data_IF_856153084527
#
_entry.id   IF_856153084527
#
_cell.length_a   1.000
_cell.length_b   1.000
_cell.length_c   1.000
_cell.angle_alpha   90.00
_cell.angle_beta   90.00
_cell.angle_gamma   90.00
#
_symmetry.space_group_name_H-M   'P 1'
#
loop_
_entity.id
_entity.type
_entity.pdbx_description
1 polymer ?
#
# COMPACT_ATOMS: atom_id res chain seq x y z
N UNK A 1 -12.11 11.01 6.80
CA UNK A 1 -12.89 10.10 7.24
C UNK A 1 -12.13 9.21 6.55
N UNK A 2 -11.63 7.66 7.38
CA UNK A 2 -11.34 6.59 6.84
C UNK A 2 -12.42 5.71 6.35
N UNK A 3 -12.09 5.70 4.81
CA UNK A 3 -12.38 4.84 3.62
C UNK A 3 -11.93 2.90 4.05
N UNK A 4 -11.18 2.57 4.33
CA UNK A 4 -10.45 1.47 4.70
C UNK A 4 -9.17 1.29 5.05
N UNK A 5 -8.80 -0.05 4.63
CA UNK A 5 -6.92 -0.10 4.66
C UNK A 5 -6.38 -0.50 3.79
N UNK A 6 -5.29 -0.85 4.24
CA UNK A 6 -4.37 -1.76 3.00
C UNK A 6 -3.56 -2.66 4.33
N UNK A 7 -2.97 -3.42 3.81
CA UNK A 7 -2.08 -4.71 4.48
C UNK A 7 -1.04 -5.03 3.43
N UNK A 8 0.17 -4.20 3.75
CA UNK A 8 1.39 -4.54 2.50
C UNK A 8 2.14 -5.82 2.81
N UNK A 9 2.73 -6.47 1.79
CA UNK A 9 3.97 -7.17 1.82
C UNK A 9 3.45 -8.22 2.31
N UNK A 10 2.48 -9.18 2.31
CA UNK A 10 1.68 -10.56 2.53
C UNK A 10 2.52 -11.09 1.42
N UNK A 11 2.82 -12.43 1.77
CA UNK A 11 3.93 -13.24 1.08
C UNK A 11 3.63 -14.65 1.65
N UNK A 12 2.82 -15.17 2.24
CA UNK A 12 2.39 -16.52 2.34
C UNK A 12 0.39 -16.74 2.30
N UNK A 13 0.46 -17.97 2.36
CA UNK A 13 -1.26 -18.27 1.39
C UNK A 13 -2.03 -18.47 2.90
N UNK A 14 -1.29 -18.49 3.78
CA UNK A 14 -2.30 -18.78 5.58
C UNK A 14 -2.56 -17.58 5.40
N UNK A 15 -1.45 -16.34 5.78
CA UNK A 15 -2.16 -15.29 5.57
C UNK A 15 -2.87 -14.30 4.69
N UNK A 16 -3.00 -14.91 3.70
CA UNK A 16 -3.47 -14.35 2.54
C UNK A 16 -5.20 -14.43 2.80
N UNK A 17 -5.62 -16.00 3.15
CA UNK A 17 -6.90 -16.66 2.98
C UNK A 17 -7.60 -15.98 4.41
N UNK A 18 -6.09 -15.43 5.43
CA UNK A 18 -7.24 -15.02 6.42
C UNK A 18 -7.78 -13.64 6.21
N UNK A 19 -7.23 -12.92 6.02
CA UNK A 19 -7.39 -11.35 5.57
C UNK A 19 -8.59 -11.14 4.07
N UNK A 20 -8.48 -12.15 3.30
CA UNK A 20 -9.05 -12.12 2.48
C UNK A 20 -10.60 -12.78 2.63
N UNK A 21 -10.55 -13.61 3.89
CA UNK A 21 -11.36 -14.03 4.27
C UNK A 21 -12.46 -13.47 5.61
N UNK A 22 -11.69 -12.44 5.78
CA UNK A 22 -11.86 -11.75 7.19
C UNK A 22 -13.68 -11.28 6.99
N UNK A 23 -14.40 -11.33 7.98
CA UNK A 23 -15.65 -10.50 7.89
C UNK A 23 -15.63 -9.03 7.23
N UNK A 24 -14.58 -8.00 7.56
CA UNK A 24 -14.18 -7.03 7.57
C UNK A 24 -12.81 -7.20 6.55
N UNK A 25 -12.60 -7.52 5.53
CA UNK A 25 -11.31 -7.62 5.06
C UNK A 25 -11.15 -6.14 4.41
N UNK A 26 -9.34 -5.81 4.50
CA UNK A 26 -8.99 -4.52 3.79
C UNK A 26 -9.28 -4.54 2.27
N UNK A 27 -9.52 -3.28 2.07
CA UNK A 27 -9.85 -2.30 0.23
C UNK A 27 -8.52 -3.34 -0.33
N UNK A 28 -7.12 -2.79 0.00
CA UNK A 28 -6.13 -3.69 -0.75
C UNK A 28 -4.95 -4.64 0.64
N UNK A 29 -4.49 -5.43 -0.60
CA UNK A 29 -3.36 -6.15 -0.29
C UNK A 29 -2.47 -6.16 -0.88
N UNK A 30 -1.17 -5.78 -0.17
CA UNK A 30 0.12 -5.65 -1.42
C UNK A 30 1.30 -6.53 -1.30
N UNK A 31 1.69 -6.75 -2.62
CA UNK A 31 2.39 -7.57 -2.99
C UNK A 31 3.96 -6.82 -3.44
N UNK A 32 5.12 -7.01 -2.44
CA UNK A 32 6.40 -6.90 -3.32
C UNK A 32 7.08 -8.04 -4.60
N UNK A 33 7.33 -7.22 -5.14
CA UNK A 33 7.36 -7.74 -6.48
C UNK A 33 8.96 -7.76 -7.31
N UNK A 34 9.46 -6.53 -7.02
CA UNK A 34 10.65 -6.32 -7.73
C UNK A 34 11.49 -6.02 -6.85
N UNK A 35 11.42 -6.19 -5.16
CA UNK A 35 12.67 -5.73 -4.22
C UNK A 35 13.10 -7.00 -3.28
N UNK A 36 14.07 -7.32 -4.38
CA UNK A 36 14.37 -8.57 -3.54
C UNK A 36 14.77 -8.49 -2.25
N UNK A 37 15.87 -7.17 -1.68
CA UNK A 37 16.13 -7.16 -0.25
C UNK A 37 15.48 -6.55 0.61
N UNK A 38 14.09 -6.67 0.03
CA UNK A 38 12.63 -6.58 1.03
C UNK A 38 12.96 -7.95 1.96
N UNK A 39 12.47 -8.20 2.57
CA UNK A 39 12.14 -9.53 3.81
C UNK A 39 10.72 -10.04 3.19
N UNK A 40 9.88 -9.34 2.87
CA UNK A 40 8.84 -9.05 2.22
C UNK A 40 8.41 -9.40 0.96
N UNK A 41 9.61 -9.96 0.12
CA UNK A 41 9.61 -9.96 -1.40
C UNK A 41 9.16 -11.25 -1.89
N UNK A 42 8.18 -11.27 -2.99
CA UNK A 42 7.65 -13.17 -3.34
C UNK A 42 8.13 -13.07 -4.83
N UNK A 43 8.54 -13.75 -4.60
CA UNK A 43 9.42 -14.30 -5.96
C UNK A 43 8.32 -14.90 -7.30
N UNK A 44 8.67 -14.95 -7.88
CA UNK A 44 7.27 -14.96 -9.29
C UNK A 44 6.39 -16.42 -9.30
N UNK A 45 7.08 -17.34 -8.79
CA UNK A 45 5.96 -18.51 -8.80
C UNK A 45 5.55 -18.24 -7.48
N UNK A 46 5.83 -17.98 -6.76
CA UNK A 46 5.03 -18.17 -5.20
C UNK A 46 4.00 -17.01 -5.36
N UNK A 47 4.15 -15.58 -6.09
CA UNK A 47 3.71 -15.08 -6.61
C UNK A 47 2.25 -15.60 -7.10
N UNK A 48 2.40 -16.06 -8.22
CA UNK A 48 1.08 -16.62 -9.13
C UNK A 48 0.32 -17.64 -8.42
N UNK A 49 0.64 -18.49 -7.28
CA UNK A 49 0.19 -19.41 -6.23
C UNK A 49 -0.77 -18.53 -5.59
N UNK A 50 -0.14 -17.46 -4.61
CA UNK A 50 -0.68 -16.38 -3.65
C UNK A 50 -1.91 -15.72 -4.31
N UNK A 51 -1.79 -15.33 -6.25
CA UNK A 51 -2.84 -14.23 -6.73
C UNK A 51 -3.95 -15.56 -7.47
N UNK A 52 -3.96 -17.06 -7.19
CA UNK A 52 -4.72 -17.70 -7.46
C UNK A 52 -5.83 -17.72 -6.49
N UNK A 53 -5.66 -17.17 -4.88
CA UNK A 53 -6.39 -17.44 -4.07
C UNK A 53 -7.40 -15.98 -4.75
N UNK A 54 -8.74 -16.59 -4.23
CA UNK A 54 -9.90 -15.36 -4.47
C UNK A 54 -10.16 -14.25 -3.55
N UNK A 55 -9.55 -13.16 -3.90
CA UNK A 55 -9.05 -11.80 -3.54
C UNK A 55 -10.89 -11.25 -2.12
N UNK A 56 -11.83 -11.82 -3.04
CA UNK A 56 -12.78 -11.54 -2.50
C UNK A 56 -13.52 -10.21 -2.49
N UNK A 57 -13.64 -9.06 -1.09
CA UNK A 57 -13.66 -7.86 -1.78
C UNK A 57 -12.44 -7.05 -2.03
N UNK A 58 -11.22 -7.51 -1.39
CA UNK A 58 -10.04 -6.28 -1.82
C UNK A 58 -9.51 -6.52 -2.59
N UNK A 59 -8.71 -5.90 -3.14
CA UNK A 59 -8.36 -5.30 -4.37
C UNK A 59 -6.63 -5.77 -4.52
N UNK A 60 -5.78 -6.55 -5.09
CA UNK A 60 -4.36 -6.87 -5.21
C UNK A 60 -3.27 -5.79 -5.74
N UNK A 61 -2.54 -5.75 -5.13
CA UNK A 61 -1.76 -4.43 -5.74
C UNK A 61 -0.45 -4.95 -5.67
N UNK A 62 0.50 -4.78 -6.77
CA UNK A 62 1.57 -4.75 -7.08
C UNK A 62 2.42 -3.88 -6.87
N UNK A 63 3.24 -4.14 -5.33
CA UNK A 63 4.27 -2.99 -5.01
C UNK A 63 5.36 -3.15 -6.05
N UNK A 64 5.58 -2.36 -6.36
CA UNK A 64 7.08 -1.94 -7.57
C UNK A 64 8.14 -0.67 -7.07
N UNK A 65 9.28 -0.88 -7.15
CA UNK A 65 10.47 0.04 -7.25
C UNK A 65 11.02 0.02 -8.29
N UNK A 66 11.00 1.39 -8.88
CA UNK A 66 12.15 1.64 -10.42
C UNK A 66 11.62 0.53 -11.03
N UNK A 67 10.43 0.01 -12.08
CA UNK A 67 10.37 -1.40 -12.38
C UNK A 67 10.89 -1.04 -13.83
N UNK A 68 11.59 -2.31 -14.14
CA UNK A 68 11.92 -2.15 -15.55
C UNK A 68 10.59 -2.93 -16.64
N UNK A 69 10.72 -2.85 -17.63
CA UNK A 69 10.07 -3.52 -18.84
C UNK A 69 9.83 -4.87 -18.52
N UNK A 70 11.05 -6.15 -18.25
CA UNK A 70 10.95 -7.22 -17.54
C UNK A 70 9.86 -7.42 -17.05
N UNK A 71 10.23 -7.16 -15.60
CA UNK A 71 9.10 -7.12 -14.47
C UNK A 71 7.82 -7.22 -14.77
N UNK A 72 7.29 -5.76 -15.42
CA UNK A 72 6.04 -4.92 -16.11
C UNK A 72 5.46 -6.14 -16.96
N UNK A 73 6.68 -6.87 -17.94
CA UNK A 73 5.66 -7.60 -18.85
C UNK A 73 5.61 -9.32 -18.11
N UNK A 74 6.73 -9.33 -17.20
CA UNK A 74 6.45 -10.56 -16.10
C UNK A 74 4.97 -10.66 -15.44
N UNK A 75 4.52 -9.56 -15.34
CA UNK A 75 3.22 -9.60 -13.86
C UNK A 75 2.10 -8.82 -14.69
N UNK A 76 1.41 -8.84 -15.80
CA UNK A 76 0.94 -7.97 -16.71
C UNK A 76 -0.45 -8.51 -16.88
N UNK A 77 -0.59 -9.87 -16.70
CA UNK A 77 -1.74 -10.53 -16.75
C UNK A 77 -2.17 -11.33 -15.37
N UNK A 78 -1.18 -11.09 -14.29
CA UNK A 78 -1.40 -11.27 -13.33
C UNK A 78 -2.95 -10.41 -12.77
N UNK A 79 -3.88 -11.14 -12.02
CA UNK A 79 -5.21 -10.23 -11.44
C UNK A 79 -4.75 -9.12 -10.69
N UNK A 80 -3.64 -8.01 -10.69
CA UNK A 80 -3.68 -7.02 -9.97
C UNK A 80 -4.64 -6.17 -10.46
N UNK A 81 -5.39 -5.32 -9.58
CA UNK A 81 -6.02 -3.99 -9.72
C UNK A 81 -5.26 -2.83 -9.72
N UNK A 82 -4.43 -2.82 -9.19
CA UNK A 82 -3.29 -1.66 -9.16
C UNK A 82 -1.90 -2.21 -9.25
N UNK A 83 -0.90 -1.02 -9.49
CA UNK A 83 0.28 -0.92 -10.00
C UNK A 83 0.46 0.05 -8.36
N UNK A 84 1.34 -0.02 -7.10
CA UNK A 84 2.09 0.77 -6.61
C UNK A 84 3.28 1.13 -6.89
N UNK A 85 3.56 2.68 -7.49
CA UNK A 85 5.13 2.80 -8.19
C UNK A 85 5.75 3.63 -7.28
N UNK A 86 7.25 3.10 -6.55
CA UNK A 86 8.04 4.21 -6.10
C UNK A 86 9.04 4.48 -7.51
N UNK A 87 10.19 5.84 -6.75
CA UNK A 87 11.17 6.21 -7.65
C UNK A 87 10.44 6.31 -8.83
N UNK A 88 9.30 6.79 -10.21
CA UNK A 88 9.28 6.54 -10.91
C UNK A 88 8.79 8.47 -11.29
N UNK A 89 9.23 8.83 -12.66
CA UNK A 89 8.78 9.93 -13.05
C UNK A 89 7.19 10.37 -13.51
N UNK A 90 6.40 11.63 -13.97
CA UNK A 90 5.09 11.26 -13.79
C UNK A 90 4.69 10.61 -15.15
N UNK A 91 5.98 10.61 -16.23
CA UNK A 91 5.69 10.21 -17.34
C UNK A 91 6.03 8.64 -17.86
N UNK A 92 6.54 8.38 -16.73
CA UNK A 92 7.16 6.92 -16.39
C UNK A 92 5.29 5.94 -15.88
N UNK A 93 5.28 6.67 -14.83
CA UNK A 93 3.86 6.22 -14.54
C UNK A 93 2.70 6.61 -15.78
N UNK A 94 2.84 7.68 -16.48
CA UNK A 94 1.90 7.60 -17.09
C UNK A 94 1.82 6.50 -18.64
N UNK A 95 2.86 6.27 -18.35
CA UNK A 95 3.54 5.00 -19.99
C UNK A 95 3.04 4.29 -19.35
N UNK A 96 3.40 3.55 -18.04
CA UNK A 96 2.95 2.06 -17.69
C UNK A 96 1.11 1.81 -17.25
N UNK A 97 0.39 3.46 -16.81
CA UNK A 97 -0.50 3.47 -16.87
C UNK A 97 -1.38 2.90 -18.11
N UNK A 98 -1.05 3.91 -19.18
CA UNK A 98 -1.61 3.53 -20.88
C UNK A 98 -1.42 1.56 -21.00
N UNK A 99 -0.20 1.89 -20.76
CA UNK A 99 0.09 0.43 -21.62
C UNK A 99 -0.43 -0.88 -20.95
N UNK A 100 -0.90 -0.80 -19.35
CA UNK A 100 -0.77 -1.97 -18.53
C UNK A 100 -2.59 -1.63 -18.19
N UNK A 101 -3.14 -0.53 -18.33
CA UNK A 101 -4.30 -0.83 -18.07
C UNK A 101 -5.02 -0.84 -16.50
N UNK A 102 -3.72 -0.32 -15.78
CA UNK A 102 -4.00 -0.33 -14.25
C UNK A 102 -4.29 0.56 -13.78
N UNK A 103 -4.91 0.81 -12.74
CA UNK A 103 -4.79 2.07 -11.39
C UNK A 103 -3.61 2.06 -11.02
N UNK A 104 -3.40 2.94 -10.67
CA UNK A 104 -2.01 3.29 -10.09
C UNK A 104 -1.88 4.32 -8.70
N UNK A 105 -1.17 3.71 -7.77
CA UNK A 105 -0.93 3.97 -6.53
C UNK A 105 0.81 4.82 -6.63
N UNK A 106 0.41 6.39 -6.25
CA UNK A 106 1.95 6.77 -6.52
C UNK A 106 2.59 6.72 -4.97
N UNK A 107 3.59 6.13 -5.13
CA UNK A 107 4.33 5.85 -3.95
C UNK A 107 5.34 6.95 -3.43
N UNK A 108 5.06 8.28 -2.55
CA UNK A 108 6.15 9.29 -2.13
C UNK A 108 6.85 8.64 -0.48
N UNK A 109 8.23 8.92 -0.85
CA UNK A 109 8.52 8.45 0.72
C UNK A 109 9.09 10.28 0.85
N UNK A 110 8.88 10.39 2.34
CA UNK A 110 8.27 11.11 2.93
C UNK A 110 9.51 11.69 4.11
N UNK A 111 10.04 12.66 4.52
CA UNK A 111 10.89 12.62 5.52
C UNK A 111 10.74 14.05 5.98
N UNK A 112 10.78 15.25 5.23
CA UNK A 112 10.12 16.83 5.27
C UNK A 112 9.23 16.84 4.26
N UNK A 113 9.32 18.11 4.44
CA UNK A 113 8.42 19.06 3.41
C UNK A 113 8.66 19.18 1.77
N UNK A 114 9.29 19.36 1.83
CA UNK A 114 10.27 19.33 0.30
C UNK A 114 10.21 18.04 -0.18
N UNK A 115 10.03 16.54 0.45
CA UNK A 115 9.84 15.94 -0.42
C UNK A 115 8.29 15.86 -1.00
N UNK A 116 7.76 16.29 -1.05
CA UNK A 116 6.35 16.68 -1.26
C UNK A 116 6.45 17.95 -2.17
N UNK A 117 7.39 18.12 -2.79
CA UNK A 117 7.60 19.71 -3.60
C UNK A 117 7.38 18.45 -5.19
N UNK A 118 6.39 19.31 -6.38
CA UNK A 118 6.04 18.81 -7.38
C UNK A 118 5.23 17.83 -7.63
N UNK A 119 4.80 17.09 -6.50
CA UNK A 119 3.42 15.67 -5.96
C UNK A 119 2.10 16.42 -7.32
N UNK A 120 2.13 17.28 -7.61
CA UNK A 120 1.11 17.86 -8.28
C UNK A 120 1.25 17.22 -9.49
N UNK A 121 2.70 17.04 -10.02
CA UNK A 121 2.97 16.79 -11.50
C UNK A 121 2.59 15.60 -11.72
N UNK A 122 2.14 14.74 -10.82
CA UNK A 122 1.32 13.54 -10.79
C UNK A 122 0.03 13.25 -10.58
N UNK A 123 -0.64 14.52 -11.21
CA UNK A 123 -2.52 14.10 -11.14
C UNK A 123 -2.82 13.76 -11.84
N UNK A 124 -2.61 14.33 -13.12
CA UNK A 124 -2.83 13.13 -14.25
C UNK A 124 -2.60 11.51 -14.14
N UNK A 125 -2.14 11.05 -13.90
CA UNK A 125 -1.26 9.65 -13.94
C UNK A 125 -1.45 8.92 -12.52
N UNK A 126 -1.77 9.42 -11.22
CA UNK A 126 -2.20 8.68 -10.31
C UNK A 126 -3.68 8.84 -9.96
N UNK A 127 -4.29 7.60 -9.19
CA UNK A 127 -5.68 7.40 -8.60
C UNK A 127 -5.25 7.27 -7.08
N UNK A 128 -4.66 6.99 -6.63
CA UNK A 128 -4.26 7.17 -5.39
C UNK A 128 -2.98 7.81 -5.06
N UNK A 129 -2.78 8.73 -3.85
CA UNK A 129 -1.58 8.77 -3.24
C UNK A 129 -1.01 8.27 -2.23
N UNK A 130 -0.04 7.62 -2.24
CA UNK A 130 0.71 6.88 -0.72
C UNK A 130 1.75 7.72 -0.41
N UNK A 131 1.71 8.53 0.68
CA UNK A 131 2.79 8.94 1.16
C UNK A 131 3.44 8.09 2.77
N UNK A 132 4.77 7.62 2.72
CA UNK A 132 5.26 6.56 3.27
C UNK A 132 6.71 6.92 3.79
N UNK A 133 7.10 6.80 4.72
CA UNK A 133 8.26 7.05 5.60
C UNK A 133 9.65 6.91 5.02
N UNK A 134 10.80 7.88 4.52
CA UNK A 134 11.90 7.35 3.77
C UNK A 134 12.39 6.09 4.62
N UNK A 135 13.14 5.57 3.83
CA UNK A 135 13.81 3.85 3.93
C UNK A 135 12.98 2.45 3.99
N UNK A 136 13.51 2.04 3.23
CA UNK A 136 12.95 0.88 2.63
C UNK A 136 13.25 -0.20 3.51
N UNK A 137 14.52 -0.42 4.64
CA UNK A 137 14.86 -1.24 5.42
C UNK A 137 14.63 -0.90 6.82
N UNK A 138 14.51 0.72 6.98
CA UNK A 138 14.49 1.06 8.10
C UNK A 138 13.59 2.59 7.93
N UNK A 139 12.64 2.33 8.14
CA UNK A 139 11.67 3.39 8.25
C UNK A 139 11.65 4.37 9.38
N UNK A 140 12.23 5.66 8.92
CA UNK A 140 12.08 7.07 10.26
C UNK A 140 10.54 7.17 9.78
N UNK A 141 10.32 7.36 11.09
CA UNK A 141 8.68 8.03 11.39
C UNK A 141 8.75 9.56 10.51
N UNK A 142 7.85 9.90 9.39
CA UNK A 142 7.71 11.29 9.79
C UNK A 142 6.41 12.06 10.06
N UNK A 143 6.70 13.55 10.18
CA UNK A 143 5.69 13.87 11.12
C UNK A 143 4.26 14.04 10.49
N UNK A 144 3.48 13.71 10.58
CA UNK A 144 2.21 13.83 9.98
C UNK A 144 1.21 14.82 9.69
N UNK A 145 1.84 15.94 10.84
CA UNK A 145 1.36 17.19 11.24
C UNK A 145 2.20 18.18 9.40
N UNK A 146 2.71 17.51 8.93
CA UNK A 146 3.91 18.35 8.09
C UNK A 146 2.32 17.90 6.69
N UNK A 147 1.79 17.47 6.70
CA UNK A 147 0.35 17.00 5.35
C UNK A 147 -0.30 17.73 5.58
N UNK A 148 -0.86 18.01 6.99
CA UNK A 148 -2.49 18.82 7.60
C UNK A 148 -2.89 19.80 6.99
N UNK A 149 -1.66 20.96 6.10
CA UNK A 149 -2.28 22.08 5.60
C UNK A 149 -2.34 21.49 3.70
N UNK A 150 -2.05 20.82 3.54
CA UNK A 150 -2.00 20.05 1.85
C UNK A 150 -2.99 19.73 1.64
N UNK A 151 -3.64 20.10 0.63
CA UNK A 151 -5.21 19.68 -0.33
C UNK A 151 -4.33 18.91 -1.18
N UNK A 152 -4.39 18.01 -0.81
CA UNK A 152 -4.28 16.10 -2.10
C UNK A 152 -5.96 16.43 -2.72
N UNK A 153 -6.00 16.47 -4.01
CA UNK A 153 -7.00 16.40 -5.16
C UNK A 153 -6.96 15.01 -5.09
N UNK A 154 -6.41 14.20 -4.83
CA UNK A 154 -6.58 12.39 -5.00
C UNK A 154 -6.69 12.20 -3.53
N UNK A 155 -7.24 10.87 -3.66
CA UNK A 155 -7.51 9.78 -2.42
C UNK A 155 -6.23 9.42 -1.81
N UNK A 156 -5.81 9.92 -0.29
CA UNK A 156 -5.07 9.71 0.19
C UNK A 156 -4.51 8.49 0.92
N UNK A 157 -3.20 7.99 0.85
CA UNK A 157 -3.22 6.88 1.72
C UNK A 157 -1.67 7.22 2.69
N UNK A 158 -1.46 6.93 3.95
CA UNK A 158 -0.70 7.26 4.53
C UNK A 158 -0.05 5.70 5.18
N UNK A 159 1.37 5.60 5.05
CA UNK A 159 2.30 4.54 5.85
C UNK A 159 3.40 5.33 6.72
N UNK A 160 4.25 4.23 6.86
CA UNK A 160 5.34 4.29 7.58
C UNK A 160 5.50 4.51 8.93
N UNK A 161 5.54 3.15 9.86
CA UNK A 161 5.80 2.86 11.17
C UNK A 161 4.38 3.10 11.72
N UNK A 162 3.36 2.74 11.03
CA UNK A 162 2.32 2.90 11.82
C UNK A 162 1.68 1.46 12.64
N UNK A 163 1.33 1.37 13.55
CA UNK A 163 1.28 0.07 14.15
C UNK A 163 -0.27 -0.04 14.44
N UNK A 164 -0.75 -1.44 14.32
CA UNK A 164 -1.81 -2.05 14.55
C UNK A 164 -2.80 -1.52 16.13
N UNK A 165 -1.94 -1.36 17.36
CA UNK A 165 -2.23 -0.60 18.05
C UNK A 165 -2.97 0.71 18.56
N UNK A 166 -1.90 1.73 17.36
CA UNK A 166 -1.97 3.21 17.36
C UNK A 166 -3.12 3.83 17.74
N UNK A 167 -3.53 4.89 18.07
CA UNK A 167 -4.66 5.63 17.93
C UNK A 167 -5.11 6.44 16.23
N UNK A 168 -5.65 5.00 15.65
CA UNK A 168 -6.08 5.14 13.96
C UNK A 168 -7.42 6.48 13.37
N UNK A 169 -8.23 7.05 14.64
CA UNK A 169 -8.48 8.03 14.21
C UNK A 169 -8.06 9.65 13.83
N UNK A 170 -6.65 9.57 14.55
CA UNK A 170 -6.28 10.85 14.27
C UNK A 170 -5.70 10.80 12.59
N UNK A 171 -5.38 9.51 12.15
CA UNK A 171 -5.06 9.12 10.76
C UNK A 171 -6.16 9.53 9.44
N UNK A 172 -7.51 9.21 10.22
CA UNK A 172 -8.74 9.62 9.80
C UNK A 172 -8.91 10.89 9.21
N UNK A 173 -8.03 12.04 10.07
CA UNK A 173 -8.39 13.28 9.86
C UNK A 173 -7.92 14.06 8.71
N UNK A 174 -6.90 12.85 8.39
CA UNK A 174 -5.89 13.12 7.19
C UNK A 174 -5.92 12.48 5.78
N UNK A 175 -5.86 11.35 6.08
CA UNK A 175 -6.35 10.40 5.08
C UNK A 175 -7.22 9.67 4.87
N UNK A 176 -7.47 9.06 3.91
CA UNK A 176 -8.66 8.15 3.28
C UNK A 176 -8.57 6.60 3.45
N UNK A 177 -7.21 6.27 3.56
CA UNK A 177 -6.62 5.35 3.81
C UNK A 177 -5.52 4.81 4.42
N UNK A 178 -5.27 3.97 5.08
CA UNK A 178 -4.09 3.47 6.41
C UNK A 178 -3.70 2.15 5.71
N UNK A 179 -2.21 2.48 5.76
CA UNK A 179 -1.23 1.00 5.27
C UNK A 179 -0.52 0.71 5.99
N UNK A 180 -0.58 -0.69 6.38
CA UNK A 180 0.34 -1.38 7.42
C UNK A 180 1.04 -2.39 7.05
N UNK A 181 2.06 -2.45 6.82
CA UNK A 181 3.25 -3.43 6.74
C UNK A 181 3.96 -4.24 7.99
N UNK A 182 4.70 -3.72 8.54
CA UNK A 182 5.90 -3.94 9.74
C UNK A 182 4.60 -3.94 10.94
N UNK A 183 4.10 -3.03 10.69
CA UNK A 183 3.42 -2.88 12.77
C UNK A 183 2.08 -4.43 12.71
N UNK A 184 1.72 -4.66 11.77
CA UNK A 184 1.39 -6.20 11.46
C UNK A 184 1.86 -7.43 11.73
N UNK A 185 3.44 -7.31 11.95
CA UNK A 185 4.15 -8.56 12.01
C UNK A 185 4.92 -9.01 13.49
N UNK A 186 5.02 -10.16 13.90
CA UNK A 186 5.96 -10.76 14.99
C UNK A 186 7.17 -11.26 14.73
N UNK A 187 8.39 -10.81 14.73
CA UNK A 187 9.68 -11.79 14.36
C UNK A 187 9.55 -11.73 12.93
N UNK A 188 9.27 -10.67 12.18
CA UNK A 188 9.21 -10.30 10.83
C UNK A 188 8.11 -11.38 9.45
N UNK A 189 7.13 -12.02 10.59
CA UNK A 189 6.32 -12.40 10.04
C UNK A 189 4.86 -11.75 10.48
N UNK A 190 3.63 -11.76 9.11
CA UNK A 190 2.61 -11.61 9.78
C UNK A 190 1.59 -12.01 10.85
N UNK A 191 1.18 -11.46 11.55
CA UNK A 191 0.89 -12.13 13.11
C UNK A 191 -1.12 -11.70 12.65
N UNK A 192 -1.45 -13.11 12.51
CA UNK A 192 -3.28 -12.87 12.68
C UNK A 192 -3.71 -12.23 13.65
N UNK A 193 -3.34 -12.22 14.70
CA UNK A 193 -3.82 -11.51 15.90
C UNK A 193 -4.07 -10.29 15.84
N UNK A 194 -2.41 -9.35 15.25
CA UNK A 194 -2.81 -7.79 14.84
C UNK A 194 -3.43 -7.24 13.75
N UNK A 195 -3.67 -8.63 12.76
CA UNK A 195 -4.80 -8.13 11.89
C UNK A 195 -5.92 -7.95 12.06
N UNK A 196 -6.20 -9.02 12.93
CA UNK A 196 -7.64 -8.92 13.60
C UNK A 196 -7.93 -7.44 14.04
N UNK A 197 -7.08 -7.66 15.07
CA UNK A 197 -7.38 -6.65 15.55
C UNK A 197 -7.25 -5.18 14.98
N UNK A 198 -6.35 -4.79 14.45
CA UNK A 198 -6.36 -3.60 13.27
C UNK A 198 -7.37 -3.35 12.47
N UNK A 199 -7.98 -4.81 12.07
CA UNK A 199 -9.19 -4.71 10.84
C UNK A 199 -10.43 -4.49 11.96
N UNK A 200 -10.55 -4.92 12.82
CA UNK A 200 -11.63 -4.42 13.96
C UNK A 200 -12.04 -3.02 14.16
N UNK A 201 -10.36 -2.32 14.42
CA UNK A 201 -10.77 -0.54 14.42
C UNK A 201 -10.96 -0.36 13.40
N UNK A 202 -10.34 -0.55 12.51
CA UNK A 202 -10.84 0.10 10.94
C UNK A 202 -12.79 0.28 10.65
N UNK A 203 -12.61 -1.17 11.17
CA UNK A 203 -14.66 -1.27 10.65
C UNK A 203 -15.01 -0.30 11.84
N UNK A 204 -14.84 0.09 13.27
CA UNK A 204 -15.41 0.71 14.44
C UNK A 204 -15.10 2.29 13.24
N UNK A 205 -14.06 2.74 13.38
CA UNK A 205 -14.08 4.19 13.13
C UNK A 205 -14.95 3.85 11.56
N UNK A 206 -14.82 3.37 10.55
CA UNK A 206 -15.86 3.50 9.74
C UNK A 206 -17.17 3.43 9.47
N UNK A 207 -17.76 2.91 10.92
CA UNK A 207 -19.49 2.75 11.16
C UNK A 207 -19.62 4.23 12.40
N UNK A 208 -18.26 4.69 13.26
CA UNK A 208 -19.23 5.96 13.74
C UNK A 208 -19.09 7.25 13.27
N UNK A 209 -18.80 6.80 11.93
CA UNK A 209 -18.69 7.97 10.47
C UNK A 209 -20.00 7.72 9.77
#
# INVERSE_FOLDING_TARGET
MIKGCKICGVSDQDTLNFIVSHLYPPEFVGFICNYPKSPRYVEFKKLEKLLSINKNKSQYVAVLVKPDQEILEKIKNLPFDYYQLYDCTPEQIGSIKKKYNKKIITAFTIKDKSDLEGYKNFNDVSDIYLLDSKGYEKSETFDHNLITEIKFNKKLMIAGNIKYNDDLENYGKIADFIDLSGGLETSGLKDQSKIEIFLNKIKQIKNEN
#
